data_IF_435100580190
#
_entry.id   IF_435100580190
#
_cell.length_a   1.000
_cell.length_b   1.000
_cell.length_c   1.000
_cell.angle_alpha   90.00
_cell.angle_beta   90.00
_cell.angle_gamma   90.00
#
_symmetry.space_group_name_H-M   'P 1'
#
loop_
_entity.id
_entity.type
_entity.pdbx_description
1 polymer ?
#
# COMPACT_ATOMS: atom_id res chain seq x y z
N UNK A 1 -4.32 -10.12 -21.02
CA UNK A 1 -5.01 -9.56 -19.38
C UNK A 1 -3.95 -8.31 -19.18
N UNK A 2 -4.28 -7.28 -18.64
CA UNK A 2 -3.79 -6.23 -18.69
C UNK A 2 -3.20 -6.13 -17.30
N UNK A 3 -1.79 -5.07 -17.43
CA UNK A 3 -1.16 -5.63 -15.36
C UNK A 3 -1.76 -5.58 -14.45
N UNK A 4 -3.30 -4.77 -14.31
CA UNK A 4 -3.23 -4.62 -13.32
C UNK A 4 -4.77 -5.95 -12.72
N UNK A 5 -5.07 -6.66 -13.60
CA UNK A 5 -6.07 -7.75 -14.05
C UNK A 5 -4.91 -8.65 -13.68
N UNK A 6 -3.94 -8.91 -14.03
CA UNK A 6 -2.78 -9.84 -13.89
C UNK A 6 -2.73 -10.01 -11.76
N UNK A 7 -2.51 -8.54 -11.70
CA UNK A 7 -2.34 -8.68 -10.32
C UNK A 7 -2.98 -8.87 -9.16
N UNK A 8 -4.13 -8.23 -9.27
CA UNK A 8 -5.29 -9.09 -8.67
C UNK A 8 -5.70 -10.16 -8.77
N UNK A 9 -5.26 -11.06 -9.95
CA UNK A 9 -5.99 -12.18 -10.10
C UNK A 9 -4.66 -12.83 -9.23
N UNK A 10 -3.40 -12.56 -9.37
CA UNK A 10 -2.68 -13.07 -8.76
C UNK A 10 -2.55 -13.05 -7.07
N UNK A 11 -2.97 -11.98 -5.91
CA UNK A 11 -3.32 -11.60 -4.60
C UNK A 11 -4.73 -12.65 -4.92
N UNK A 12 -5.59 -12.69 -5.55
CA UNK A 12 -6.88 -13.56 -5.28
C UNK A 12 -6.35 -14.72 -5.35
N UNK A 13 -5.40 -15.22 -5.89
CA UNK A 13 -4.95 -16.76 -6.13
C UNK A 13 -4.33 -17.40 -5.05
N UNK A 14 -3.40 -16.45 -4.31
CA UNK A 14 -2.64 -16.69 -3.36
C UNK A 14 -3.78 -16.47 -2.00
N UNK A 15 -5.25 -15.95 -2.19
CA UNK A 15 -5.91 -15.78 -0.90
C UNK A 15 -5.37 -14.70 -0.08
N UNK A 16 -5.06 -13.31 -0.59
CA UNK A 16 -3.77 -12.59 0.37
C UNK A 16 -5.16 -11.48 0.97
N UNK A 17 -6.24 -11.27 0.00
CA UNK A 17 -7.26 -10.10 0.14
C UNK A 17 -7.62 -10.89 1.65
N UNK A 18 -8.43 -9.82 2.37
CA UNK A 18 -8.82 -10.40 4.08
C UNK A 18 -10.46 -10.69 3.98
N UNK A 19 -10.94 -9.96 3.17
CA UNK A 19 -12.46 -9.89 2.76
C UNK A 19 -12.71 -9.73 1.59
N UNK A 20 -13.97 -9.45 1.13
CA UNK A 20 -14.67 -8.70 -0.34
C UNK A 20 -14.84 -7.30 -0.39
N UNK A 21 -14.66 -6.53 0.86
CA UNK A 21 -14.27 -5.38 0.96
C UNK A 21 -12.86 -4.68 0.87
N UNK A 22 -12.06 -5.26 1.12
CA UNK A 22 -10.52 -4.97 1.19
C UNK A 22 -10.32 -5.06 -0.13
N UNK A 23 -10.68 -6.45 -0.44
CA UNK A 23 -10.71 -6.98 -2.18
C UNK A 23 -11.18 -5.74 -3.22
N UNK A 24 -12.51 -5.01 -2.91
CA UNK A 24 -13.44 -3.74 -3.59
C UNK A 24 -12.55 -2.90 -3.51
N UNK A 25 -11.77 -2.33 -2.23
CA UNK A 25 -11.49 -1.01 -2.50
C UNK A 25 -10.28 -1.12 -2.98
N UNK A 26 -9.13 -2.45 -3.07
CA UNK A 26 -7.86 -2.51 -3.73
C UNK A 26 -8.39 -2.29 -5.03
N UNK A 27 -9.34 -2.86 -5.61
CA UNK A 27 -9.97 -3.11 -6.79
C UNK A 27 -9.85 -1.34 -7.27
N UNK A 28 -11.02 -0.55 -6.79
CA UNK A 28 -11.12 0.66 -6.88
C UNK A 28 -9.92 1.69 -6.96
N UNK A 29 -8.84 1.89 -6.13
CA UNK A 29 -7.68 1.87 -5.85
C UNK A 29 -7.21 1.97 -7.50
N UNK A 30 -7.02 0.71 -7.58
CA UNK A 30 -6.14 0.10 -9.55
C UNK A 30 -6.94 1.11 -10.61
N UNK A 31 -8.14 0.72 -10.15
CA UNK A 31 -9.17 0.83 -11.47
C UNK A 31 -9.12 2.62 -12.01
N UNK A 32 -8.79 3.32 -10.70
CA UNK A 32 -8.92 4.74 -11.09
C UNK A 32 -7.49 5.60 -11.49
N UNK A 33 -6.24 4.69 -10.80
CA UNK A 33 -4.82 5.47 -10.34
C UNK A 33 -3.44 4.69 -10.78
N UNK A 34 -3.66 3.62 -11.96
CA UNK A 34 -3.07 2.71 -12.75
C UNK A 34 -2.29 3.53 -13.81
N UNK A 35 -2.80 4.22 -14.43
CA UNK A 35 -2.77 4.79 -15.56
C UNK A 35 -1.85 6.34 -15.39
N UNK A 36 -1.80 6.91 -13.97
CA UNK A 36 -0.92 8.18 -13.71
C UNK A 36 0.32 7.93 -13.81
N UNK A 37 1.08 8.81 -14.25
CA UNK A 37 2.61 8.36 -14.50
C UNK A 37 3.55 8.68 -13.10
N UNK A 38 2.78 8.72 -12.10
CA UNK A 38 3.60 8.74 -10.91
C UNK A 38 2.68 7.26 -10.27
N UNK A 39 2.53 6.44 -11.16
CA UNK A 39 2.24 4.91 -10.34
C UNK A 39 3.05 3.90 -10.61
N UNK A 40 3.81 3.56 -9.49
CA UNK A 40 4.81 2.66 -9.16
C UNK A 40 4.30 1.25 -8.41
N UNK A 41 5.28 0.32 -8.56
CA UNK A 41 4.86 -0.91 -7.59
C UNK A 41 4.71 -0.66 -6.17
N UNK A 42 5.81 0.51 -5.77
CA UNK A 42 5.54 0.81 -4.41
C UNK A 42 4.23 1.38 -4.22
N UNK A 43 3.78 2.48 -5.06
CA UNK A 43 2.58 2.76 -4.28
C UNK A 43 1.36 1.70 -4.68
N UNK A 44 1.34 1.00 -5.61
CA UNK A 44 0.18 -0.03 -5.64
C UNK A 44 -0.16 -0.96 -4.19
N UNK A 45 1.58 -1.24 -3.95
CA UNK A 45 1.87 -2.06 -2.17
C UNK A 45 1.28 -1.11 -1.70
N UNK A 46 1.38 0.21 -1.56
CA UNK A 46 0.49 0.97 -0.17
C UNK A 46 -0.54 1.12 -0.73
N UNK A 47 -1.68 1.24 -1.96
CA UNK A 47 -2.74 1.13 -2.12
C UNK A 47 -3.05 -0.34 -1.46
N UNK A 48 -2.34 -1.44 -1.69
CA UNK A 48 -3.29 -2.53 -1.33
C UNK A 48 -3.30 -2.40 -0.06
N UNK A 49 -1.90 -1.68 0.81
CA UNK A 49 -2.13 -2.19 2.52
C UNK A 49 -3.07 -0.88 3.35
N UNK A 50 -3.27 0.06 1.94
CA UNK A 50 -4.64 1.12 2.93
C UNK A 50 -5.72 0.42 2.73
N UNK A 51 -6.16 -0.60 1.75
CA UNK A 51 -7.39 -0.81 1.28
C UNK A 51 -8.08 -1.60 2.23
N UNK A 52 -7.42 -2.30 3.46
CA UNK A 52 -7.50 -3.29 4.75
C UNK A 52 -8.70 -2.95 5.47
N UNK A 53 -9.17 -1.42 5.67
CA UNK A 53 -10.19 -1.10 6.45
C UNK A 53 -10.64 0.47 5.71
N UNK A 54 -11.85 1.48 5.88
CA UNK A 54 -12.01 2.47 5.18
C UNK A 54 -11.55 3.66 5.60
N UNK A 55 -11.47 4.20 6.95
CA UNK A 55 -10.06 4.91 7.58
C UNK A 55 -9.05 5.11 6.71
N UNK A 56 -8.37 3.92 6.55
CA UNK A 56 -6.82 4.09 5.56
C UNK A 56 -7.17 4.54 4.16
N UNK A 57 -8.17 3.78 3.74
CA UNK A 57 -8.59 3.59 2.03
C UNK A 57 -9.02 5.12 2.05
N UNK A 58 -9.62 6.18 2.77
CA UNK A 58 -9.96 7.27 2.61
C UNK A 58 -8.81 8.27 2.63
N UNK A 59 -7.74 8.11 3.35
CA UNK A 59 -6.32 8.26 3.67
C UNK A 59 -5.54 8.17 2.20
N UNK A 60 -5.73 7.04 1.75
CA UNK A 60 -5.17 6.69 0.25
C UNK A 60 -6.02 7.44 -0.50
N UNK A 61 -7.28 7.60 -0.91
CA UNK A 61 -7.93 7.72 -1.67
C UNK A 61 -7.80 9.94 -1.86
N UNK A 62 -7.56 10.28 -1.05
CA UNK A 62 -7.59 11.83 -0.29
C UNK A 62 -6.19 11.96 -1.74
N UNK A 63 -5.08 11.35 -0.87
CA UNK A 63 -3.77 12.03 -1.09
C UNK A 63 -3.41 11.31 -2.69
N UNK A 64 -4.36 10.14 -3.16
CA UNK A 64 -4.30 10.17 -4.88
C UNK A 64 -4.94 11.00 -5.93
N UNK A 65 -5.95 11.48 -5.06
CA UNK A 65 -6.87 12.49 -5.98
C UNK A 65 -5.52 13.96 -6.10
N UNK A 66 -5.69 14.14 -4.78
CA UNK A 66 -4.43 15.29 -4.73
C UNK A 66 -3.29 15.28 -5.91
N UNK A 67 -2.99 14.16 -5.93
CA UNK A 67 -1.65 13.78 -7.04
C UNK A 67 -2.37 14.05 -8.00
N UNK A 68 -3.70 13.28 -8.83
CA UNK A 68 -3.79 13.27 -9.96
C UNK A 68 -4.32 14.66 -10.32
N UNK A 69 -4.66 15.30 -9.14
CA UNK A 69 -4.87 16.80 -9.80
C UNK A 69 -3.24 17.38 -10.27
N UNK A 70 -2.84 16.96 -10.37
CA UNK A 70 -1.16 17.95 -10.27
C UNK A 70 -0.43 18.98 -9.47
N UNK A 71 -1.09 18.64 -7.92
CA UNK A 71 -0.33 19.32 -7.00
C UNK A 71 0.47 18.86 -6.78
N UNK A 72 0.75 17.50 -7.13
CA UNK A 72 2.37 17.04 -6.83
C UNK A 72 2.38 15.93 -8.36
N UNK A 73 4.26 16.12 -8.20
CA UNK A 73 4.93 15.35 -9.53
C UNK A 73 5.20 13.93 -8.63
N UNK A 74 5.47 13.68 -7.68
CA UNK A 74 5.93 12.64 -7.17
C UNK A 74 5.32 11.97 -6.11
N UNK A 75 5.87 10.73 -5.52
CA UNK A 75 5.21 10.18 -4.12
C UNK A 75 5.69 10.99 -2.85
N UNK A 76 7.03 11.79 -2.93
CA UNK A 76 7.49 12.67 -2.05
C UNK A 76 6.56 13.28 -0.50
N UNK A 77 5.64 14.12 -1.10
CA UNK A 77 4.57 13.91 -0.59
C UNK A 77 3.61 13.08 0.54
N UNK A 78 3.62 12.19 -0.29
CA UNK A 78 2.95 10.61 0.41
C UNK A 78 3.99 10.42 1.32
N UNK A 79 5.23 10.48 1.10
CA UNK A 79 6.46 9.89 2.49
C UNK A 79 6.49 10.64 3.32
N UNK A 80 6.36 12.15 2.91
CA UNK A 80 6.09 12.99 4.05
C UNK A 80 5.25 12.99 5.13
N UNK A 81 3.88 13.03 4.62
CA UNK A 81 2.56 12.71 4.70
C UNK A 81 2.57 11.29 5.52
N UNK A 82 3.52 10.13 5.61
CA UNK A 82 3.19 9.21 6.49
C UNK A 82 4.01 8.86 7.28
N UNK A 83 5.29 9.51 7.34
CA UNK A 83 6.35 10.04 8.56
C UNK A 83 5.23 10.89 9.45
N UNK A 84 4.78 11.89 9.44
CA UNK A 84 4.19 12.67 10.36
C UNK A 84 3.05 12.33 10.74
N UNK A 85 2.64 11.17 10.20
CA UNK A 85 1.41 10.28 10.55
C UNK A 85 2.05 9.24 11.27
N UNK A 86 2.88 8.42 11.23
CA UNK A 86 3.67 7.62 11.74
C UNK A 86 3.88 8.27 13.47
N UNK A 87 4.82 9.52 13.48
CA UNK A 87 5.37 10.28 14.64
C UNK A 87 4.00 10.37 15.80
N UNK A 88 2.29 10.34 15.20
CA UNK A 88 1.86 10.61 15.93
C UNK A 88 0.85 9.70 16.66
N UNK A 89 1.40 8.44 16.45
CA UNK A 89 0.72 7.08 16.76
C UNK A 89 1.45 6.71 17.73
N UNK A 90 0.95 5.88 18.79
CA UNK A 90 1.38 5.38 19.71
C UNK A 90 1.02 3.60 19.98
N UNK A 91 0.26 3.16 18.96
CA UNK A 91 0.51 1.59 18.77
C UNK A 91 1.09 1.22 17.56
N UNK A 92 0.34 0.09 16.95
CA UNK A 92 0.92 -0.64 16.23
C UNK A 92 0.77 0.07 14.71
N UNK A 93 -0.46 1.51 14.40
CA UNK A 93 -0.44 2.24 13.34
C UNK A 93 1.12 2.61 12.67
N UNK A 94 1.71 3.07 13.68
CA UNK A 94 3.03 3.60 13.79
C UNK A 94 3.81 2.64 12.52
N UNK A 95 3.94 1.53 13.12
CA UNK A 95 4.36 0.33 12.20
C UNK A 95 4.16 0.35 10.65
N UNK A 96 2.26 0.58 10.71
CA UNK A 96 1.93 0.12 9.05
C UNK A 96 2.51 1.74 8.52
N UNK A 97 2.25 2.54 8.67
CA UNK A 97 2.84 3.80 8.18
C UNK A 97 4.10 3.65 7.78
N UNK A 98 5.13 2.85 8.65
CA UNK A 98 6.59 3.13 8.77
C UNK A 98 6.50 2.01 7.53
N UNK A 99 5.38 0.84 7.25
CA UNK A 99 6.05 -0.35 6.30
C UNK A 99 5.55 0.51 4.61
N UNK A 100 4.44 1.53 4.69
CA UNK A 100 4.21 2.50 3.61
C UNK A 100 5.09 3.15 3.20
N UNK A 101 6.09 3.65 3.72
CA UNK A 101 6.89 4.42 3.62
C UNK A 101 8.15 3.95 3.00
N UNK A 102 8.45 2.63 3.63
CA UNK A 102 9.10 1.31 3.10
C UNK A 102 8.95 1.15 1.70
N UNK A 103 7.54 0.63 1.35
CA UNK A 103 7.25 0.47 -0.01
C UNK A 103 7.33 1.84 -0.88
N UNK A 104 7.16 2.70 -0.68
CA UNK A 104 7.21 3.78 -1.34
C UNK A 104 8.84 4.21 -1.40
N UNK A 105 9.75 4.09 -0.75
CA UNK A 105 11.59 4.10 -0.85
C UNK A 105 12.00 2.99 -1.41
N UNK A 106 10.92 2.00 -1.98
CA UNK A 106 11.47 0.58 -2.52
C UNK A 106 13.07 0.31 -1.22
N UNK A 107 12.35 -0.22 0.08
CA UNK A 107 13.63 -0.26 0.98
C UNK A 107 12.62 -1.51 1.78
N UNK A 108 13.64 -2.33 2.47
CA UNK A 108 13.08 -3.23 3.08
C UNK A 108 13.17 -2.95 4.14
N UNK A 109 11.58 -3.56 4.76
CA UNK A 109 11.13 -3.20 5.83
C UNK A 109 11.25 -4.36 6.88
N UNK A 110 11.75 -4.45 8.13
CA UNK A 110 12.20 -4.92 9.13
C UNK A 110 11.59 -4.79 10.75
N UNK A 111 10.61 -5.59 10.95
CA UNK A 111 10.00 -5.66 12.18
C UNK A 111 10.79 -6.39 13.56
N UNK A 112 11.39 -5.54 14.27
CA UNK A 112 11.82 -5.93 15.35
C UNK A 112 11.44 -7.46 16.14
N UNK A 113 11.70 -8.48 16.29
CA UNK A 113 10.60 -9.39 17.02
C UNK A 113 10.49 -9.01 18.18
N UNK A 114 11.28 -7.95 18.97
CA UNK A 114 10.94 -7.87 20.31
C UNK A 114 10.41 -6.79 20.71
N UNK A 115 9.66 -6.33 19.27
CA UNK A 115 8.61 -4.86 19.57
C UNK A 115 7.50 -5.91 19.93
N UNK A 116 6.40 -5.95 20.77
CA UNK A 116 4.94 -6.24 21.63
C UNK A 116 4.38 -5.19 20.57
N UNK A 117 3.83 -5.87 19.52
CA UNK A 117 3.27 -5.41 18.81
C UNK A 117 1.20 -6.45 19.28
N UNK A 118 0.60 -5.38 18.77
CA UNK A 118 -0.31 -6.16 18.89
C UNK A 118 -1.10 -7.28 17.89
N UNK A 119 -1.71 -8.31 18.21
CA UNK A 119 -1.21 -9.45 16.77
C UNK A 119 -2.48 -9.07 15.55
N UNK A 120 -3.25 -7.97 15.95
CA UNK A 120 -3.84 -7.52 14.49
C UNK A 120 -3.27 -6.81 13.57
N UNK A 121 -2.46 -5.57 14.40
CA UNK A 121 -1.09 -4.79 13.31
C UNK A 121 0.10 -5.72 12.59
N UNK A 122 0.57 -7.13 13.71
CA UNK A 122 0.96 -8.04 13.17
C UNK A 122 0.82 -8.60 12.28
N UNK A 123 -0.51 -9.35 12.06
CA UNK A 123 -1.32 -10.07 11.07
C UNK A 123 -1.08 -8.60 9.80
N UNK A 124 -1.51 -7.75 9.68
CA UNK A 124 -1.29 -6.92 8.76
C UNK A 124 -0.21 -6.74 8.14
N UNK A 125 0.64 -6.32 8.91
CA UNK A 125 2.01 -6.56 8.20
C UNK A 125 2.43 -7.23 7.39
N UNK A 126 2.13 -8.61 7.99
CA UNK A 126 2.49 -10.41 7.49
C UNK A 126 1.87 -10.35 6.00
N UNK A 127 0.80 -9.93 6.11
CA UNK A 127 0.27 -10.31 4.82
C UNK A 127 0.19 -8.81 3.69
N UNK A 128 0.45 -7.89 4.24
CA UNK A 128 1.12 -6.73 3.28
C UNK A 128 2.41 -7.28 2.19
N UNK A 129 2.95 -7.67 3.50
CA UNK A 129 4.16 -8.16 3.24
C UNK A 129 4.38 -9.12 2.13
N UNK A 130 3.81 -10.33 2.61
CA UNK A 130 2.98 -11.04 1.32
C UNK A 130 2.94 -10.77 0.11
N UNK A 131 1.23 -9.37 0.38
CA UNK A 131 0.93 -9.29 -1.01
C UNK A 131 2.09 -8.52 -1.57
N UNK A 132 3.15 -7.98 -1.00
CA UNK A 132 4.41 -6.63 -1.48
C UNK A 132 5.25 -7.87 -2.92
N UNK A 133 5.25 -9.21 -2.37
CA UNK A 133 6.20 -10.11 -3.07
C UNK A 133 5.38 -10.78 -4.40
N UNK A 134 4.12 -11.11 -4.21
CA UNK A 134 3.43 -10.57 -5.31
C UNK A 134 2.75 -9.77 -6.12
N UNK A 135 2.71 -8.83 -5.84
CA UNK A 135 2.33 -7.20 -6.56
C UNK A 135 4.05 -7.33 -7.52
N UNK A 136 5.25 -7.49 -6.79
CA UNK A 136 6.45 -7.83 -7.86
C UNK A 136 6.45 -7.93 -8.69
N UNK A 137 6.16 -9.70 -8.26
CA UNK A 137 6.48 -10.27 -9.72
C UNK A 137 5.37 -10.36 -10.26
N UNK A 138 3.84 -9.58 -10.17
CA UNK A 138 2.94 -9.21 -11.29
C UNK A 138 2.64 -8.26 -11.90
N UNK A 139 3.16 -7.00 -11.54
CA UNK A 139 3.66 -5.91 -12.10
C UNK A 139 4.78 -5.39 -12.25
N UNK A 140 5.37 -5.86 -13.97
CA UNK A 140 6.53 -5.53 -14.45
C UNK A 140 6.66 -3.94 -15.13
N UNK A 141 6.55 -3.14 -13.88
CA UNK A 141 6.79 -1.69 -13.48
C UNK A 141 8.38 -1.23 -14.33
N UNK A 142 8.90 -0.73 -15.27
CA UNK A 142 10.29 -0.44 -15.23
C UNK A 142 10.34 0.88 -14.29
N UNK A 143 11.28 1.13 -12.82
CA UNK A 143 10.98 2.01 -12.27
C UNK A 143 11.65 3.25 -13.45
N UNK A 144 11.47 4.64 -12.87
CA UNK A 144 11.67 5.52 -13.55
C UNK A 144 13.25 6.37 -13.51
#
# INVERSE_FOLDING_TARGET
MNQKDACLFALDRAKLFENSGHRTRFKELMDCYNHFPFFTNGLCKCMYLSAWDEPHFCIMLEMLTDLSLGKEATTDDMRENGDVLADKQEDGEYYVYQLSNAFLDNTSFHLDESVNLEPEFRYIIDRALAAAEVIDSSLSLEIP
#
